data_IF_892766413641
#
_entry.id   IF_892766413641
#
_cell.length_a   1.000
_cell.length_b   1.000
_cell.length_c   1.000
_cell.angle_alpha   90.00
_cell.angle_beta   90.00
_cell.angle_gamma   90.00
#
_symmetry.space_group_name_H-M   'P 1'
#
loop_
_entity.id
_entity.type
_entity.pdbx_description
1 polymer ?
#
# COMPACT_ATOMS: atom_id res chain seq x y z
N UNK A 1 10.43 -9.85 -27.99
CA UNK A 1 9.03 -10.08 -27.86
C UNK A 1 8.47 -9.67 -26.42
N UNK A 2 7.37 -8.96 -26.89
CA UNK A 2 6.51 -8.03 -25.95
C UNK A 2 6.00 -8.87 -24.55
N UNK A 3 5.65 -8.22 -23.74
CA UNK A 3 5.27 -8.86 -22.56
C UNK A 3 3.72 -9.38 -22.21
N UNK A 4 3.53 -10.50 -22.05
CA UNK A 4 2.20 -10.54 -21.90
C UNK A 4 1.31 -10.82 -20.43
N UNK A 5 0.28 -10.41 -20.54
CA UNK A 5 -0.58 -9.76 -19.32
C UNK A 5 -1.55 -11.20 -19.55
N UNK A 6 -2.11 -11.66 -18.64
CA UNK A 6 -3.17 -12.48 -18.48
C UNK A 6 -3.99 -11.88 -17.54
N UNK A 7 -5.46 -11.51 -17.90
CA UNK A 7 -6.47 -11.04 -17.35
C UNK A 7 -7.72 -11.53 -17.19
N UNK A 8 -7.96 -10.97 -15.61
CA UNK A 8 -9.58 -11.38 -15.09
C UNK A 8 -10.36 -11.27 -15.87
N UNK A 9 -11.38 -12.13 -16.57
CA UNK A 9 -12.93 -11.85 -16.92
C UNK A 9 -13.30 -10.31 -16.32
N UNK A 10 -13.41 -10.62 -15.38
CA UNK A 10 -13.96 -9.58 -14.60
C UNK A 10 -13.64 -7.85 -14.58
N UNK A 11 -12.30 -7.73 -14.89
CA UNK A 11 -11.85 -6.40 -15.24
C UNK A 11 -12.23 -5.91 -16.59
N UNK A 12 -12.96 -6.98 -17.91
CA UNK A 12 -12.68 -7.15 -18.88
C UNK A 12 -14.48 -6.23 -19.13
N UNK A 13 -15.34 -6.34 -17.79
CA UNK A 13 -16.75 -6.53 -17.74
C UNK A 13 -16.45 -4.69 -17.35
N UNK A 14 -15.67 -4.62 -15.85
CA UNK A 14 -15.61 -3.31 -15.03
C UNK A 14 -15.05 -2.22 -16.57
N UNK A 15 -14.12 -2.45 -16.99
CA UNK A 15 -13.46 -1.35 -18.12
C UNK A 15 -14.34 -1.18 -19.23
N UNK A 16 -15.30 -2.74 -19.45
CA UNK A 16 -16.58 -2.31 -20.81
C UNK A 16 -17.64 -1.38 -20.02
N UNK A 17 -17.98 -1.51 -18.97
CA UNK A 17 -19.14 -0.88 -17.64
C UNK A 17 -18.57 0.71 -17.45
N UNK A 18 -17.34 1.21 -17.37
CA UNK A 18 -16.71 2.39 -16.72
C UNK A 18 -17.56 3.15 -18.10
N UNK A 19 -18.68 4.33 -17.64
CA UNK A 19 -18.92 5.34 -18.36
C UNK A 19 -18.57 6.89 -17.87
N UNK A 20 -17.98 7.42 -19.02
CA UNK A 20 -17.27 8.46 -19.29
C UNK A 20 -18.24 9.64 -18.78
N UNK A 21 -19.33 9.59 -18.50
CA UNK A 21 -20.57 10.58 -18.05
C UNK A 21 -20.08 12.29 -18.51
N UNK A 22 -19.70 12.30 -19.80
CA UNK A 22 -19.56 13.42 -20.54
C UNK A 22 -18.01 14.22 -20.44
N UNK A 23 -16.94 13.62 -19.80
CA UNK A 23 -15.62 13.87 -19.83
C UNK A 23 -14.71 12.90 -21.08
N UNK A 24 -14.05 13.61 -21.64
CA UNK A 24 -13.62 13.57 -22.75
C UNK A 24 -12.09 11.45 -22.80
N UNK A 25 -11.97 11.41 -21.36
CA UNK A 25 -12.00 10.24 -20.95
C UNK A 25 -11.37 10.27 -19.47
N UNK A 26 -11.24 8.73 -19.11
CA UNK A 26 -11.33 8.18 -18.02
C UNK A 26 -9.78 7.76 -17.80
N UNK A 27 -9.38 7.93 -16.42
CA UNK A 27 -8.07 7.19 -15.90
C UNK A 27 -8.38 6.52 -15.02
N UNK A 28 -7.27 5.47 -14.59
CA UNK A 28 -7.19 4.59 -13.65
C UNK A 28 -6.16 3.59 -13.68
N UNK A 29 -6.24 2.83 -12.35
CA UNK A 29 -4.78 1.98 -12.17
C UNK A 29 -5.03 0.36 -12.43
N UNK A 30 -4.10 -0.39 -12.98
CA UNK A 30 -4.22 -1.62 -13.14
C UNK A 30 -3.16 -2.41 -11.79
N UNK A 31 -4.15 -3.40 -11.18
CA UNK A 31 -3.22 -3.69 -10.19
C UNK A 31 -3.39 -5.47 -10.30
N UNK A 32 -1.76 -6.09 -9.66
CA UNK A 32 -2.11 -7.77 -9.68
C UNK A 32 -0.71 -7.82 -9.74
N UNK A 33 0.06 -8.93 -10.39
CA UNK A 33 1.42 -9.26 -9.95
C UNK A 33 2.45 -9.41 -10.91
N UNK A 34 3.14 -9.06 -11.01
CA UNK A 34 4.24 -9.20 -11.94
C UNK A 34 5.00 -10.84 -11.99
N UNK A 35 5.45 -11.31 -12.90
CA UNK A 35 6.41 -12.66 -12.94
C UNK A 35 7.15 -12.49 -14.08
N UNK A 36 8.44 -13.36 -14.16
CA UNK A 36 9.43 -13.47 -15.07
C UNK A 36 9.40 -13.37 -16.51
N UNK A 37 8.05 -14.07 -16.66
CA UNK A 37 7.01 -14.87 -17.99
C UNK A 37 5.72 -13.95 -18.55
N UNK A 38 5.09 -13.90 -17.27
CA UNK A 38 3.64 -13.18 -17.95
C UNK A 38 3.17 -12.68 -16.48
N UNK A 39 2.27 -11.51 -16.48
CA UNK A 39 1.78 -10.74 -15.67
C UNK A 39 0.11 -11.05 -15.53
N UNK A 40 0.03 -10.89 -14.14
CA UNK A 40 -1.45 -11.40 -13.58
C UNK A 40 -2.26 -9.92 -13.42
N UNK A 41 -3.13 -9.42 -14.27
CA UNK A 41 -3.98 -8.29 -13.79
C UNK A 41 -5.29 -9.14 -12.90
N UNK A 42 -5.72 -8.65 -11.92
CA UNK A 42 -6.79 -8.87 -11.41
C UNK A 42 -7.73 -8.09 -11.00
N UNK A 43 -7.58 -6.80 -11.58
CA UNK A 43 -8.16 -5.76 -10.79
C UNK A 43 -8.05 -4.38 -11.76
N UNK A 44 -9.05 -3.83 -11.89
CA UNK A 44 -8.85 -2.27 -12.65
C UNK A 44 -9.63 -1.08 -11.47
N UNK A 45 -8.87 0.04 -11.36
CA UNK A 45 -9.92 0.75 -10.25
C UNK A 45 -9.23 2.08 -11.63
N UNK A 46 -10.43 2.45 -11.17
CA UNK A 46 -10.92 4.41 -11.65
C UNK A 46 -10.31 5.55 -11.11
N UNK A 47 -9.96 5.96 -11.32
CA UNK A 47 -9.01 7.27 -10.28
C UNK A 47 -9.94 7.87 -10.02
N UNK A 48 -10.59 8.43 -8.73
CA UNK A 48 -11.82 8.89 -8.19
C UNK A 48 -11.56 10.27 -8.86
N UNK A 49 -12.81 10.79 -9.54
CA UNK A 49 -13.35 12.03 -9.70
C UNK A 49 -12.72 13.59 -8.70
N UNK A 50 -12.32 14.07 -8.33
CA UNK A 50 -11.99 15.44 -8.02
C UNK A 50 -12.91 15.95 -7.71
N UNK A 51 -13.63 16.53 -6.58
CA UNK A 51 -14.59 17.24 -6.11
C UNK A 51 -14.25 18.65 -6.51
N UNK A 52 -14.76 19.32 -7.73
CA UNK A 52 -14.67 20.45 -8.13
C UNK A 52 -15.22 20.97 -7.29
N UNK A 53 -15.02 21.97 -6.47
CA UNK A 53 -16.01 23.29 -5.67
C UNK A 53 -16.63 23.53 -7.06
N UNK A 54 -18.11 23.50 -6.98
CA UNK A 54 -18.81 24.06 -8.38
C UNK A 54 -18.71 25.69 -7.82
N UNK A 55 -18.91 26.47 -9.02
CA UNK A 55 -18.56 27.67 -9.21
C UNK A 55 -17.25 28.19 -9.36
N UNK A 56 -17.18 27.76 -10.98
CA UNK A 56 -16.85 29.30 -11.92
C UNK A 56 -15.54 28.23 -13.12
N UNK A 57 -16.81 27.53 -13.99
CA UNK A 57 -16.34 27.93 -15.66
C UNK A 57 -17.46 26.91 -16.57
N UNK A 58 -18.40 27.64 -17.28
CA UNK A 58 -19.22 27.31 -18.01
C UNK A 58 -18.35 27.64 -19.49
N UNK A 59 -17.18 27.62 -19.60
CA UNK A 59 -16.31 27.76 -20.64
C UNK A 59 -14.82 27.53 -20.78
N UNK A 60 -14.58 26.34 -20.63
CA UNK A 60 -13.60 25.19 -21.58
C UNK A 60 -13.96 23.99 -22.16
N UNK A 61 -13.74 24.73 -23.38
CA UNK A 61 -13.68 23.28 -24.04
C UNK A 61 -12.51 22.02 -23.67
N UNK A 62 -12.93 21.00 -23.65
CA UNK A 62 -12.27 20.26 -23.22
C UNK A 62 -10.62 20.30 -23.90
N UNK A 63 -10.13 20.55 -23.12
CA UNK A 63 -8.41 20.24 -23.29
C UNK A 63 -7.91 18.97 -22.46
N UNK A 64 -6.89 18.50 -23.37
CA UNK A 64 -6.20 16.89 -22.54
C UNK A 64 -5.32 17.59 -21.54
N UNK A 65 -5.15 18.39 -21.72
CA UNK A 65 -4.35 19.56 -20.05
C UNK A 65 -5.32 19.08 -18.49
N UNK A 66 -6.39 18.36 -18.51
CA UNK A 66 -6.92 18.60 -17.79
C UNK A 66 -6.45 16.90 -16.83
N UNK A 67 -5.61 16.00 -17.24
CA UNK A 67 -5.29 15.08 -16.20
C UNK A 67 -4.59 15.54 -14.88
N UNK A 68 -5.14 15.56 -13.71
CA UNK A 68 -4.38 15.89 -12.64
C UNK A 68 -3.36 14.82 -12.43
N UNK A 69 -2.48 15.00 -12.83
CA UNK A 69 -1.07 14.08 -12.43
C UNK A 69 -0.65 13.92 -11.06
N UNK A 70 -0.94 14.80 -10.42
CA UNK A 70 -0.66 14.78 -8.49
C UNK A 70 -1.71 13.94 -8.79
N UNK A 71 -2.78 14.35 -8.44
CA UNK A 71 -4.27 13.22 -8.01
C UNK A 71 -4.16 12.08 -8.00
N UNK A 72 -3.74 11.84 -9.93
CA UNK A 72 -3.43 10.74 -9.92
C UNK A 72 -2.32 9.73 -9.81
N UNK A 73 -1.57 10.46 -8.95
CA UNK A 73 -0.13 9.84 -8.34
C UNK A 73 -0.38 9.70 -6.78
N UNK A 74 -0.99 10.28 -6.17
CA UNK A 74 -1.83 10.01 -4.75
C UNK A 74 -2.56 8.57 -4.91
N UNK A 75 -3.63 9.01 -5.81
CA UNK A 75 -4.01 7.51 -6.06
C UNK A 75 -3.41 6.27 -6.21
N UNK A 76 -2.32 6.68 -6.39
CA UNK A 76 -1.82 5.57 -7.02
C UNK A 76 -1.00 5.11 -5.60
N UNK A 77 -0.86 6.08 -4.66
CA UNK A 77 0.26 5.63 -3.45
C UNK A 77 -1.20 4.90 -2.18
N UNK A 78 -2.43 5.44 -2.80
CA UNK A 78 -3.39 4.93 -1.45
C UNK A 78 -3.51 3.59 -1.68
N UNK A 79 -3.92 3.36 -3.03
CA UNK A 79 -4.23 2.22 -3.43
C UNK A 79 -2.77 0.70 -3.07
N UNK A 80 -1.58 1.72 -3.68
CA UNK A 80 -0.26 1.13 -3.05
C UNK A 80 -0.07 0.29 -1.57
N UNK A 81 -0.58 0.65 -0.51
CA UNK A 81 -1.22 1.22 0.43
C UNK A 81 -1.67 -0.12 1.29
N UNK A 82 -2.98 -0.39 -0.30
CA UNK A 82 -4.25 -1.29 -0.20
C UNK A 82 -3.96 -2.63 -0.39
N UNK A 83 -2.42 -2.73 -0.76
CA UNK A 83 -2.43 -4.47 -1.55
C UNK A 83 -1.11 -4.38 -0.56
N UNK A 84 -1.55 -6.17 -0.63
CA UNK A 84 -0.60 -7.12 0.19
C UNK A 84 0.38 -7.73 -0.49
N UNK A 85 1.33 -8.52 0.01
CA UNK A 85 2.29 -8.67 -0.64
C UNK A 85 2.08 -9.57 -1.97
N UNK A 86 3.16 -9.13 -2.81
CA UNK A 86 3.21 -10.17 -4.02
C UNK A 86 2.53 -9.68 -5.16
N UNK A 87 1.15 -8.44 -4.10
CA UNK A 87 0.61 -7.75 -5.21
C UNK A 87 1.11 -6.26 -5.40
N UNK A 88 0.98 -5.76 -6.54
CA UNK A 88 1.06 -4.31 -7.12
C UNK A 88 0.61 -3.82 -8.30
N UNK A 89 0.55 -2.36 -8.03
CA UNK A 89 0.15 -1.20 -9.05
C UNK A 89 0.87 -1.76 -10.26
N UNK A 90 0.71 -2.52 -11.68
CA UNK A 90 1.38 -2.59 -12.89
C UNK A 90 1.28 -2.01 -13.89
N UNK A 91 0.61 -0.71 -13.66
CA UNK A 91 0.63 -0.13 -14.45
C UNK A 91 -0.90 1.19 -14.52
N UNK A 92 -1.12 1.64 -15.48
CA UNK A 92 -2.23 2.14 -15.75
C UNK A 92 -3.17 2.28 -16.83
N UNK A 93 -4.32 2.77 -17.05
CA UNK A 93 -5.28 2.41 -18.02
C UNK A 93 -6.04 4.23 -18.34
N UNK A 94 -6.18 4.42 -19.31
CA UNK A 94 -6.97 5.76 -20.21
C UNK A 94 -8.45 4.95 -20.89
N UNK A 95 -9.68 5.30 -20.61
CA UNK A 95 -10.91 4.81 -21.56
C UNK A 95 -11.37 6.36 -22.16
N UNK A 96 -11.16 6.70 -23.69
CA UNK A 96 -12.00 7.47 -24.29
C UNK A 96 -12.79 6.67 -25.00
N UNK A 97 -13.53 7.74 -25.96
CA UNK A 97 -14.48 7.70 -26.95
C UNK A 97 -13.94 7.19 -28.57
N UNK A 98 -13.17 7.80 -28.54
CA UNK A 98 -12.66 7.82 -29.64
C UNK A 98 -11.01 7.20 -29.73
N UNK A 99 -10.75 6.26 -30.75
CA UNK A 99 -9.86 5.59 -30.95
C UNK A 99 -8.17 6.08 -30.60
N UNK A 100 -7.42 5.94 -30.47
CA UNK A 100 -6.07 6.00 -29.86
C UNK A 100 -5.73 7.40 -30.84
N UNK A 101 -5.45 8.41 -30.71
CA UNK A 101 -4.27 9.52 -30.56
C UNK A 101 -2.93 9.66 -30.16
N UNK A 102 -2.15 10.21 -30.95
CA UNK A 102 -0.82 9.89 -30.67
C UNK A 102 -0.83 11.11 -29.29
N UNK A 103 -2.02 12.16 -28.68
CA UNK A 103 -2.21 12.82 -27.33
C UNK A 103 -2.07 11.61 -26.10
N UNK A 104 -2.83 10.89 -26.68
CA UNK A 104 -3.55 9.88 -25.53
C UNK A 104 -2.33 9.13 -24.77
N UNK A 105 -1.56 8.93 -25.91
CA UNK A 105 -0.38 8.06 -25.72
C UNK A 105 0.84 9.03 -25.02
N UNK A 106 0.93 9.87 -25.42
CA UNK A 106 1.73 11.10 -24.59
C UNK A 106 1.52 11.09 -23.10
N UNK A 107 -0.08 11.20 -23.07
CA UNK A 107 -0.65 11.37 -21.65
C UNK A 107 0.06 10.01 -20.45
N UNK A 108 -0.69 8.75 -21.24
CA UNK A 108 0.04 7.37 -20.63
C UNK A 108 0.81 7.14 -20.36
N UNK A 109 2.23 7.95 -20.83
CA UNK A 109 3.82 7.41 -21.00
C UNK A 109 3.81 8.51 -19.60
N UNK A 110 3.35 9.67 -19.85
CA UNK A 110 3.98 10.81 -18.75
C UNK A 110 3.18 10.35 -17.38
N UNK A 111 1.65 9.76 -17.24
CA UNK A 111 1.06 8.94 -16.12
C UNK A 111 1.95 7.71 -15.34
N UNK A 112 2.36 7.23 -16.44
CA UNK A 112 3.01 5.95 -15.43
C UNK A 112 4.29 6.14 -15.24
N UNK A 113 4.72 7.04 -15.76
CA UNK A 113 6.53 7.50 -15.21
C UNK A 113 6.28 7.99 -13.90
N UNK A 114 5.24 9.14 -13.53
CA UNK A 114 5.07 9.83 -12.72
C UNK A 114 4.34 9.41 -11.69
N UNK A 115 3.59 8.23 -11.68
CA UNK A 115 2.85 7.16 -10.64
C UNK A 115 4.14 6.25 -9.99
N UNK A 116 4.93 5.85 -10.83
CA UNK A 116 6.14 5.58 -10.48
C UNK A 116 6.95 5.65 -10.07
N UNK A 117 7.24 7.18 -10.05
CA UNK A 117 8.14 7.73 -9.29
C UNK A 117 7.59 8.36 -8.02
N UNK A 118 6.37 8.83 -7.90
CA UNK A 118 5.82 9.18 -6.40
C UNK A 118 5.66 7.47 -5.48
N UNK A 119 5.09 6.81 -6.25
CA UNK A 119 5.78 5.29 -5.69
C UNK A 119 6.88 5.13 -5.22
N UNK A 120 8.28 5.34 -5.54
CA UNK A 120 9.10 4.69 -5.66
C UNK A 120 9.74 5.53 -4.35
N UNK A 121 9.51 6.94 -4.34
CA UNK A 121 9.83 8.32 -3.48
C UNK A 121 9.49 7.82 -2.02
N UNK A 122 8.89 7.18 -2.27
CA UNK A 122 8.05 6.63 -0.10
C UNK A 122 8.51 5.56 0.22
N UNK A 123 8.86 4.53 -0.82
CA UNK A 123 9.63 3.32 -0.84
C UNK A 123 11.13 3.28 -0.35
N UNK A 124 11.16 2.67 1.38
CA UNK A 124 12.19 2.69 2.45
C UNK A 124 13.34 1.89 1.62
N UNK A 125 13.28 0.41 0.79
CA UNK A 125 13.80 -0.34 0.90
C UNK A 125 13.78 -1.06 -0.55
N UNK A 126 15.08 -1.64 -1.15
CA UNK A 126 15.18 -2.42 -2.41
C UNK A 126 15.87 -3.79 -2.06
N UNK A 127 15.02 -5.21 -2.47
CA UNK A 127 15.80 -6.20 -2.40
C UNK A 127 15.84 -6.68 -3.11
N UNK A 128 16.06 -6.42 -4.42
CA UNK A 128 16.89 -7.06 -5.50
C UNK A 128 16.53 -6.27 -7.24
N UNK A 129 17.91 -6.42 -7.85
CA UNK A 129 17.87 -5.49 -8.69
C UNK A 129 17.28 -6.48 -10.25
N UNK A 130 16.78 -7.46 -9.52
CA UNK A 130 15.93 -8.52 -10.36
C UNK A 130 14.11 -8.07 -10.78
N UNK A 131 13.84 -7.06 -9.89
CA UNK A 131 12.38 -6.40 -10.61
C UNK A 131 12.48 -5.90 -11.40
N UNK A 132 10.89 -6.39 -11.82
CA UNK A 132 10.24 -6.68 -12.99
C UNK A 132 10.37 -4.51 -13.03
N UNK A 133 11.01 -4.08 -14.16
CA UNK A 133 11.38 -2.55 -14.20
C UNK A 133 9.93 -2.47 -15.08
N UNK A 134 9.21 -2.72 -15.67
CA UNK A 134 8.22 -3.09 -16.96
C UNK A 134 6.85 -2.75 -16.55
N UNK A 135 6.04 -1.58 -17.26
CA UNK A 135 5.18 -1.14 -16.71
C UNK A 135 4.41 -1.00 -17.65
N UNK A 136 3.19 -1.60 -17.60
CA UNK A 136 1.82 -1.27 -18.12
C UNK A 136 1.10 -0.14 -18.59
N UNK A 137 0.64 0.88 -20.07
CA UNK A 137 -0.37 1.26 -20.34
C UNK A 137 -1.08 0.47 -21.47
N UNK A 138 -2.56 0.86 -20.68
CA UNK A 138 -3.54 0.40 -21.50
C UNK A 138 -4.74 1.91 -21.84
N UNK A 139 -4.91 1.44 -23.08
CA UNK A 139 -5.65 2.35 -24.13
C UNK A 139 -6.87 1.42 -24.64
N UNK A 140 -8.41 1.82 -23.72
CA UNK A 140 -9.61 1.01 -24.16
C UNK A 140 -10.54 2.46 -24.99
N UNK A 141 -10.94 1.86 -26.24
CA UNK A 141 -11.66 2.53 -27.21
C UNK A 141 -13.21 2.09 -26.67
N UNK A 142 -14.10 2.89 -25.84
CA UNK A 142 -15.67 2.76 -25.89
C UNK A 142 -16.29 2.56 -26.77
N UNK A 143 -16.14 3.04 -27.90
CA UNK A 143 -16.54 3.08 -28.92
C UNK A 143 -16.64 1.97 -30.04
N UNK A 144 -15.36 1.17 -30.45
CA UNK A 144 -15.02 0.48 -30.81
C UNK A 144 -14.53 -1.16 -30.31
N UNK A 145 -14.37 -0.80 -28.78
CA UNK A 145 -14.16 -1.84 -27.85
C UNK A 145 -12.63 -2.63 -28.24
N UNK A 146 -11.74 -1.56 -28.93
CA UNK A 146 -10.49 -1.73 -29.10
C UNK A 146 -9.15 -1.61 -28.06
N UNK A 147 -8.55 -2.60 -27.48
CA UNK A 147 -7.62 -2.24 -26.59
C UNK A 147 -5.88 -2.57 -27.42
N UNK A 148 -5.87 -1.18 -26.62
CA UNK A 148 -4.13 -1.19 -27.01
C UNK A 148 -3.26 -1.34 -25.83
N UNK A 149 -2.27 -2.16 -26.16
CA UNK A 149 -1.49 -2.96 -24.63
C UNK A 149 -0.01 -2.23 -24.86
N UNK A 150 0.59 -1.27 -24.41
CA UNK A 150 2.07 -0.82 -24.76
C UNK A 150 2.34 -1.09 -22.83
N UNK A 151 4.11 -1.38 -22.99
CA UNK A 151 4.77 -1.32 -21.86
C UNK A 151 6.27 -0.39 -21.99
N UNK A 152 6.21 0.14 -21.27
CA UNK A 152 7.72 1.50 -20.92
C UNK A 152 8.44 0.78 -19.78
N UNK A 153 9.72 0.96 -19.85
CA UNK A 153 10.64 0.51 -18.98
C UNK A 153 10.95 1.73 -17.79
N UNK A 154 10.74 1.59 -16.56
CA UNK A 154 10.34 3.00 -15.93
C UNK A 154 12.37 3.15 -15.49
N UNK A 155 13.17 2.30 -15.42
CA UNK A 155 14.21 2.46 -15.32
C UNK A 155 14.87 3.75 -16.49
N UNK A 156 14.31 3.53 -17.90
CA UNK A 156 14.76 4.37 -18.69
C UNK A 156 13.26 5.63 -19.08
N UNK A 157 13.65 6.77 -18.77
CA UNK A 157 12.78 7.98 -18.96
C UNK A 157 12.52 7.84 -20.40
N UNK A 158 13.56 7.58 -21.28
CA UNK A 158 13.51 7.82 -22.55
C UNK A 158 13.07 6.58 -23.47
N UNK A 159 12.77 5.33 -22.30
CA UNK A 159 12.04 4.12 -23.30
C UNK A 159 11.14 4.43 -24.27
N UNK A 160 10.95 3.41 -25.54
CA UNK A 160 9.91 4.01 -26.29
C UNK A 160 8.72 2.94 -26.03
N UNK A 161 7.26 2.77 -25.99
CA UNK A 161 6.53 2.21 -25.77
C UNK A 161 6.14 0.37 -26.30
N UNK A 162 6.43 -0.34 -25.82
CA UNK A 162 6.99 -1.75 -26.59
C UNK A 162 5.40 -2.57 -26.45
N UNK A 163 4.51 -2.99 -27.76
CA UNK A 163 3.61 -3.67 -27.32
C UNK A 163 3.73 -4.71 -26.96
N UNK A 164 2.29 -5.05 -25.66
CA UNK A 164 2.64 -6.07 -25.15
C UNK A 164 0.95 -6.60 -25.07
N UNK A 165 0.83 -8.15 -25.02
CA UNK A 165 0.15 -9.27 -25.41
C UNK A 165 -1.43 -8.82 -24.43
N UNK A 166 -2.42 -8.60 -24.45
CA UNK A 166 -3.69 -8.68 -23.47
C UNK A 166 -4.42 -9.69 -23.36
N UNK A 167 -4.49 -10.69 -22.77
CA UNK A 167 -5.39 -11.82 -22.89
C UNK A 167 -6.01 -11.88 -21.81
N UNK A 168 -6.87 -12.19 -21.83
CA UNK A 168 -8.46 -12.32 -20.92
C UNK A 168 -8.20 -13.96 -21.10
N UNK A 169 -8.44 -14.81 -19.24
CA UNK A 169 -8.14 -15.92 -19.31
C UNK A 169 -9.67 -15.79 -18.07
N UNK A 170 -10.35 -16.66 -17.88
CA UNK A 170 -11.56 -17.21 -16.74
C UNK A 170 -10.52 -18.00 -15.69
N UNK A 171 -10.77 -17.72 -14.02
CA UNK A 171 -10.32 -18.38 -13.08
C UNK A 171 -8.71 -18.04 -12.91
N UNK A 172 -8.30 -17.10 -13.32
CA UNK A 172 -7.10 -16.44 -12.71
C UNK A 172 -7.54 -16.07 -11.12
N UNK A 173 -8.56 -16.13 -10.59
CA UNK A 173 -9.05 -15.38 -9.39
C UNK A 173 -9.01 -16.50 -8.46
N UNK A 174 -9.26 -17.64 -8.91
CA UNK A 174 -9.06 -18.90 -8.31
C UNK A 174 -7.92 -19.73 -7.93
N UNK A 175 -6.99 -18.89 -8.42
CA UNK A 175 -5.24 -19.55 -8.91
C UNK A 175 -4.35 -19.04 -7.91
N UNK A 176 -4.59 -18.82 -6.90
CA UNK A 176 -3.53 -17.77 -5.84
C UNK A 176 -3.75 -18.63 -4.74
N UNK A 177 -2.28 -18.62 -4.06
CA UNK A 177 -1.98 -19.15 -2.91
C UNK A 177 -1.74 -18.10 -2.24
N UNK A 178 -1.84 -18.28 -0.70
CA UNK A 178 -1.73 -17.56 0.35
C UNK A 178 -0.58 -17.72 1.24
N UNK A 179 -0.12 -17.07 1.48
CA UNK A 179 1.10 -16.95 2.73
C UNK A 179 0.83 -15.96 3.86
N UNK A 180 0.56 -16.64 4.99
CA UNK A 180 0.53 -15.56 5.97
C UNK A 180 1.56 -16.21 7.02
N UNK A 181 1.82 -14.57 7.86
CA UNK A 181 2.84 -14.36 8.65
C UNK A 181 2.01 -13.74 9.86
N UNK A 182 2.94 -14.00 11.19
CA UNK A 182 2.66 -13.07 12.35
C UNK A 182 4.57 -12.37 12.70
N UNK A 183 4.67 -11.27 12.55
CA UNK A 183 5.78 -10.75 13.29
C UNK A 183 6.13 -9.78 14.04
N UNK A 184 6.75 -10.25 15.14
CA UNK A 184 6.73 -9.40 16.55
C UNK A 184 7.85 -8.35 16.13
N UNK A 185 7.55 -6.88 16.19
CA UNK A 185 8.29 -5.97 16.64
C UNK A 185 8.53 -5.03 17.89
N UNK A 186 9.68 -5.19 17.79
CA UNK A 186 10.96 -4.70 19.16
C UNK A 186 11.72 -3.38 18.37
N UNK A 187 11.34 -2.31 17.49
CA UNK A 187 12.38 -1.60 16.98
C UNK A 187 13.03 -0.14 17.77
N UNK A 188 13.83 -0.62 18.36
CA UNK A 188 14.51 0.98 19.59
C UNK A 188 15.18 1.81 18.46
N UNK A 189 15.46 3.54 18.54
CA UNK A 189 15.55 4.14 17.47
C UNK A 189 16.31 4.86 18.94
N UNK A 190 17.37 4.87 18.68
CA UNK A 190 18.13 6.15 20.04
C UNK A 190 18.27 7.46 18.78
N UNK A 191 17.51 8.90 19.83
CA UNK A 191 18.01 10.08 19.40
C UNK A 191 18.69 10.99 19.61
N UNK A 192 19.95 10.75 19.18
CA UNK A 192 21.33 11.54 19.20
C UNK A 192 21.60 12.70 19.96
N UNK A 193 22.28 13.23 20.50
CA UNK A 193 22.02 14.79 21.09
C UNK A 193 23.12 15.79 20.49
N UNK A 194 23.86 14.48 19.64
CA UNK A 194 25.01 15.58 18.53
C UNK A 194 24.86 15.36 16.96
N UNK A 195 23.83 15.11 16.27
CA UNK A 195 23.00 15.23 15.33
C UNK A 195 22.18 16.06 15.32
N UNK A 196 21.85 16.75 13.94
CA UNK A 196 20.55 17.60 13.73
C UNK A 196 19.88 16.86 13.90
N UNK A 197 18.88 17.80 14.46
CA UNK A 197 17.67 17.16 15.68
C UNK A 197 16.81 17.14 14.28
N UNK A 198 16.50 15.89 13.95
CA UNK A 198 15.59 15.01 12.87
C UNK A 198 14.30 15.10 13.17
N UNK A 199 13.36 15.68 12.38
CA UNK A 199 11.72 15.03 12.87
C UNK A 199 11.75 13.88 13.26
N UNK A 200 10.32 13.61 13.97
CA UNK A 200 10.06 12.19 14.90
C UNK A 200 9.91 10.80 13.40
N UNK A 201 9.35 11.56 12.41
CA UNK A 201 9.18 10.73 10.84
C UNK A 201 10.45 10.52 11.05
N UNK A 202 11.61 11.47 10.56
CA UNK A 202 12.61 11.15 9.89
C UNK A 202 12.87 9.86 10.81
N UNK A 203 13.58 9.96 12.05
CA UNK A 203 13.82 9.29 12.86
C UNK A 203 13.30 7.76 12.87
N UNK A 204 12.16 7.85 12.73
CA UNK A 204 11.37 6.27 12.62
C UNK A 204 12.01 5.73 11.16
N UNK A 205 11.89 6.90 10.38
CA UNK A 205 12.33 6.43 9.25
C UNK A 205 13.66 5.67 8.83
N UNK A 206 14.52 6.16 9.67
CA UNK A 206 16.11 5.86 9.58
C UNK A 206 16.08 4.42 10.43
N UNK A 207 15.05 4.33 11.33
CA UNK A 207 15.00 2.79 12.25
C UNK A 207 14.47 1.62 11.48
N UNK A 208 13.56 2.44 10.58
CA UNK A 208 12.75 1.67 10.12
C UNK A 208 13.91 0.81 8.21
N UNK A 209 14.55 1.62 8.26
CA UNK A 209 15.82 1.30 7.07
C UNK A 209 16.78 -0.07 7.72
N UNK A 210 17.20 0.57 9.03
CA UNK A 210 17.95 -0.42 9.55
C UNK A 210 17.20 -1.48 9.75
N UNK A 211 15.77 -1.79 10.19
CA UNK A 211 15.15 -2.79 10.35
C UNK A 211 14.87 -3.59 9.47
N UNK A 212 14.48 -3.02 8.22
CA UNK A 212 14.19 -3.60 6.64
C UNK A 212 15.47 -4.21 6.52
N UNK A 213 16.93 -4.45 6.91
CA UNK A 213 18.22 -5.46 6.45
C UNK A 213 18.28 -6.32 7.07
N UNK A 214 17.40 -6.20 8.51
CA UNK A 214 17.26 -7.50 9.08
C UNK A 214 16.48 -8.21 8.56
N UNK A 215 15.50 -7.70 8.39
CA UNK A 215 14.51 -8.63 7.64
C UNK A 215 14.57 -9.08 6.27
N UNK A 216 15.48 -8.57 5.66
CA UNK A 216 16.02 -8.90 4.15
C UNK A 216 16.86 -10.17 4.64
N UNK A 217 17.90 -9.94 5.37
CA UNK A 217 18.53 -11.21 5.90
C UNK A 217 18.04 -11.93 6.47
N UNK A 218 16.60 -12.20 7.02
CA UNK A 218 16.15 -13.18 7.92
C UNK A 218 16.20 -14.38 6.93
N UNK A 219 15.77 -15.32 8.14
CA UNK A 219 15.10 -16.83 7.18
C UNK A 219 13.77 -17.01 7.40
N UNK A 220 13.56 -17.61 6.15
CA UNK A 220 11.90 -17.66 6.26
C UNK A 220 11.36 -19.35 6.24
N UNK A 221 10.86 -19.90 6.80
CA UNK A 221 10.64 -21.33 7.02
C UNK A 221 8.95 -20.91 6.54
N UNK A 222 8.49 -22.23 5.69
CA UNK A 222 7.33 -22.59 4.92
C UNK A 222 7.21 -23.28 5.19
N UNK A 223 5.99 -23.44 5.67
CA UNK A 223 5.16 -24.70 6.56
C UNK A 223 6.31 -25.37 7.44
N UNK A 224 7.27 -24.58 8.41
CA UNK A 224 8.19 -25.24 9.01
C UNK A 224 9.35 -25.50 8.39
N UNK A 225 9.86 -25.31 6.99
CA UNK A 225 10.94 -25.67 6.65
C UNK A 225 11.41 -24.66 5.31
N UNK A 226 12.81 -24.70 5.38
CA UNK A 226 13.69 -23.39 4.41
C UNK A 226 13.77 -24.54 3.58
N UNK A 227 13.64 -23.87 2.35
CA UNK A 227 13.22 -24.59 0.97
C UNK A 227 14.81 -23.63 0.18
N UNK A 228 15.47 -24.26 -0.88
CA UNK A 228 16.00 -22.98 -1.58
C UNK A 228 15.13 -22.62 -2.31
N UNK A 229 16.01 -20.99 -2.76
CA UNK A 229 15.05 -20.27 -2.98
C UNK A 229 14.59 -20.43 -4.74
N UNK A 230 15.42 -21.12 -5.56
CA UNK A 230 15.06 -21.59 -6.77
C UNK A 230 13.73 -22.69 -6.93
N UNK A 231 13.81 -23.17 -5.59
CA UNK A 231 12.57 -24.47 -5.84
C UNK A 231 11.40 -24.26 -6.11
N UNK A 232 10.57 -24.70 -6.91
CA UNK A 232 9.58 -24.62 -6.87
C UNK A 232 8.46 -25.08 -5.32
N UNK A 233 7.86 -23.72 -5.17
CA UNK A 233 6.84 -23.92 -3.65
C UNK A 233 6.01 -25.32 -3.64
N UNK A 234 5.83 -25.48 -4.68
CA UNK A 234 4.45 -26.58 -4.53
C UNK A 234 5.35 -28.09 -4.71
N UNK A 235 6.87 -28.05 -4.65
CA UNK A 235 7.68 -29.19 -4.97
C UNK A 235 7.15 -29.83 -4.02
N UNK A 236 6.84 -31.25 -4.20
CA UNK A 236 6.69 -32.54 -2.54
C UNK A 236 5.27 -32.30 -2.24
N UNK A 237 4.29 -31.57 -2.84
CA UNK A 237 2.75 -31.70 -2.64
C UNK A 237 2.44 -32.89 -3.83
N UNK A 238 1.71 -33.77 -2.83
CA UNK A 238 1.51 -35.06 -3.81
C UNK A 238 -0.03 -34.61 -4.21
N UNK A 239 -0.70 -34.06 -5.81
CA UNK A 239 -2.09 -33.87 -6.07
C UNK A 239 -2.49 -35.22 -5.56
N UNK A 240 -3.68 -35.01 -5.01
CA UNK A 240 -4.69 -36.15 -4.35
C UNK A 240 -5.19 -36.56 -6.19
N UNK A 241 -5.20 -37.55 -6.29
CA UNK A 241 -5.29 -37.85 -7.48
C UNK A 241 -6.68 -38.63 -7.06
N UNK A 242 -7.68 -37.91 -7.01
CA UNK A 242 -9.11 -38.38 -7.09
C UNK A 242 -10.10 -37.62 -7.36
N UNK A 243 -10.64 -36.72 -8.40
CA UNK A 243 -12.08 -36.24 -8.18
C UNK A 243 -12.50 -35.36 -7.77
N UNK A 244 -13.09 -34.22 -8.96
CA UNK A 244 -13.54 -32.90 -8.74
C UNK A 244 -12.48 -31.69 -8.26
N UNK A 245 -12.43 -31.26 -8.96
CA UNK A 245 -11.72 -29.85 -9.48
C UNK A 245 -12.04 -28.81 -8.11
N UNK A 246 -12.48 -29.21 -7.26
CA UNK A 246 -12.54 -27.69 -6.21
C UNK A 246 -11.33 -27.21 -5.68
N UNK A 247 -11.45 -25.53 -6.08
CA UNK A 247 -10.42 -25.02 -5.85
C UNK A 247 -9.69 -24.81 -4.50
N UNK A 248 -8.33 -25.37 -4.47
CA UNK A 248 -7.90 -26.35 -2.95
C UNK A 248 -7.08 -24.67 -2.91
N UNK A 249 -7.54 -23.29 -1.59
CA UNK A 249 -7.45 -22.80 -1.31
C UNK A 249 -5.69 -23.08 -0.51
N UNK A 250 -4.28 -23.26 -0.99
CA UNK A 250 -3.34 -23.60 -0.20
C UNK A 250 -3.03 -22.28 0.30
N UNK A 251 -2.90 -21.74 1.70
CA UNK A 251 -2.72 -20.96 2.44
C UNK A 251 -1.28 -21.72 3.38
N UNK A 252 -0.51 -20.99 3.16
CA UNK A 252 1.29 -21.55 4.22
C UNK A 252 1.41 -20.42 4.85
N UNK A 253 2.00 -21.27 6.60
CA UNK A 253 2.41 -20.57 7.18
C UNK A 253 3.70 -20.28 6.94
N UNK A 254 3.88 -19.08 7.25
CA UNK A 254 5.43 -18.67 6.97
C UNK A 254 5.98 -18.26 8.62
N UNK A 255 7.20 -18.52 8.52
CA UNK A 255 7.93 -18.37 10.30
C UNK A 255 9.00 -17.52 9.71
N UNK A 256 9.26 -16.04 10.32
CA UNK A 256 10.27 -15.34 10.20
C UNK A 256 11.69 -15.28 11.10
N UNK A 257 12.86 -15.69 11.21
CA UNK A 257 13.85 -15.87 12.27
C UNK A 257 15.01 -15.06 11.71
N UNK A 258 14.81 -13.76 12.35
CA UNK A 258 16.15 -12.90 12.44
C UNK A 258 16.87 -13.22 13.09
N UNK A 259 17.97 -13.17 12.47
CA UNK A 259 19.41 -13.92 12.46
C UNK A 259 19.57 -12.59 13.43
N UNK A 260 20.30 -13.43 15.09
CA UNK A 260 20.99 -12.99 15.91
C UNK A 260 21.60 -12.52 15.53
N UNK A 261 22.55 -11.21 14.94
CA UNK A 261 23.81 -10.86 15.16
C UNK A 261 24.83 -11.21 15.82
N UNK A 262 25.18 -12.50 16.08
CA UNK A 262 26.56 -13.05 16.71
C UNK A 262 27.41 -13.38 15.95
N UNK A 263 27.95 -12.34 15.20
CA UNK A 263 29.33 -12.49 14.45
C UNK A 263 30.41 -13.43 15.51
N UNK A 264 30.92 -14.70 15.33
CA UNK A 264 31.26 -15.45 15.55
C UNK A 264 32.99 -14.83 15.43
N UNK A 265 32.89 -14.20 15.26
CA UNK A 265 35.04 -13.76 14.92
C UNK A 265 35.14 -12.37 15.36
N UNK A 266 34.12 -11.35 16.42
CA UNK A 266 34.04 -10.00 16.94
C UNK A 266 33.62 -10.42 18.15
N UNK A 267 34.64 -9.75 18.96
CA UNK A 267 34.15 -9.61 20.12
C UNK A 267 33.51 -8.27 20.30
N UNK A 268 31.88 -8.31 20.78
CA UNK A 268 31.17 -7.51 20.73
C UNK A 268 30.98 -6.48 21.94
N UNK A 269 31.91 -4.97 21.45
CA UNK A 269 32.34 -4.21 22.14
C UNK A 269 30.86 -3.32 22.59
N UNK A 270 30.20 -3.27 23.37
CA UNK A 270 29.30 -2.09 23.90
C UNK A 270 29.82 -0.84 23.32
N UNK A 271 29.29 0.02 22.51
CA UNK A 271 29.44 1.29 22.24
C UNK A 271 28.24 2.05 23.64
N UNK A 272 29.07 3.11 23.42
CA UNK A 272 27.94 4.26 24.37
C UNK A 272 27.84 5.48 23.68
N UNK A 273 26.15 5.65 23.47
CA UNK A 273 26.08 6.82 22.51
C UNK A 273 25.38 7.48 23.66
N UNK A 274 25.33 8.96 23.61
CA UNK A 274 24.73 10.14 24.59
C UNK A 274 23.13 10.13 23.42
N UNK A 275 22.11 10.28 24.03
CA UNK A 275 20.98 10.30 23.85
C UNK A 275 20.14 11.29 24.13
N UNK A 276 19.10 12.50 24.06
CA UNK A 276 17.90 13.30 23.88
C UNK A 276 16.90 12.27 24.62
N UNK A 277 16.69 11.58 23.76
CA UNK A 277 15.71 10.09 24.08
C UNK A 277 15.49 9.33 22.96
N UNK A 278 14.59 8.07 22.69
CA UNK A 278 14.68 7.07 21.92
C UNK A 278 13.01 7.05 21.47
N UNK A 279 13.05 6.42 20.60
CA UNK A 279 11.91 5.93 19.69
C UNK A 279 11.25 4.82 20.01
N UNK A 280 9.97 3.78 20.22
CA UNK A 280 9.90 2.76 20.55
C UNK A 280 8.81 2.00 19.35
N UNK A 281 9.63 1.33 18.34
CA UNK A 281 8.01 0.91 17.99
C UNK A 281 7.97 -0.59 18.44
N UNK A 282 6.43 -1.20 19.14
CA UNK A 282 6.25 -2.31 19.59
C UNK A 282 5.38 -2.89 19.33
N UNK A 283 5.26 -4.27 18.86
CA UNK A 283 3.71 -5.08 18.72
C UNK A 283 3.97 -6.45 17.76
N UNK A 284 2.70 -6.98 17.74
CA UNK A 284 2.88 -7.79 17.01
C UNK A 284 2.00 -7.20 15.59
N UNK A 285 2.61 -7.73 14.32
CA UNK A 285 1.73 -7.51 13.60
C UNK A 285 1.49 -8.76 12.48
N UNK A 286 0.31 -8.84 11.88
CA UNK A 286 -0.34 -9.52 11.20
C UNK A 286 0.12 -9.37 9.22
N UNK A 287 0.68 -10.30 8.79
CA UNK A 287 1.37 -10.29 7.34
C UNK A 287 0.66 -11.24 6.27
N UNK A 288 0.24 -10.43 5.50
CA UNK A 288 -0.55 -11.78 4.13
C UNK A 288 0.08 -11.75 2.73
N UNK A 289 0.39 -11.99 1.77
CA UNK A 289 1.33 -12.25 0.41
C UNK A 289 0.48 -13.51 -0.41
N UNK A 290 0.16 -12.85 -1.44
CA UNK A 290 -0.03 -13.89 -2.63
C UNK A 290 0.94 -14.06 -3.85
N UNK A 291 0.66 -15.53 -4.19
CA UNK A 291 1.72 -15.82 -5.19
C UNK A 291 0.93 -16.42 -6.04
N UNK A 292 0.72 -15.97 -7.73
CA UNK A 292 0.05 -16.87 -8.45
C UNK A 292 0.15 -18.41 -8.53
N UNK A 293 -0.74 -19.55 -8.97
CA UNK A 293 0.02 -20.77 -8.57
C UNK A 293 0.52 -21.59 -9.78
N UNK A 294 0.82 -20.36 -10.98
CA UNK A 294 1.42 -20.92 -11.91
C UNK A 294 3.10 -20.95 -11.89
N UNK A 295 3.36 -21.89 -10.74
CA UNK A 295 5.23 -22.51 -11.21
C UNK A 295 5.80 -21.71 -10.07
N UNK A 296 5.02 -21.24 -8.92
CA UNK A 296 5.42 -20.55 -7.98
C UNK A 296 7.32 -21.05 -7.67
N UNK A 297 7.77 -20.16 -7.32
CA UNK A 297 9.47 -20.33 -6.76
C UNK A 297 8.88 -19.57 -5.46
N UNK A 298 10.03 -20.24 -4.92
CA UNK A 298 10.52 -20.06 -3.16
C UNK A 298 11.00 -18.60 -3.11
N UNK A 299 11.81 -17.66 -3.86
CA UNK A 299 11.93 -16.65 -3.83
C UNK A 299 11.04 -15.77 -4.18
N UNK A 300 10.05 -15.79 -5.03
CA UNK A 300 8.77 -15.14 -5.18
C UNK A 300 8.10 -14.59 -3.94
N UNK A 301 7.61 -16.18 -3.38
CA UNK A 301 7.12 -15.89 -1.97
C UNK A 301 7.67 -15.09 -1.02
N UNK A 302 9.14 -15.82 -0.61
CA UNK A 302 9.56 -14.70 0.10
C UNK A 302 10.13 -13.60 -0.11
N UNK A 303 9.72 -12.91 -1.26
CA UNK A 303 9.75 -10.90 -1.31
C UNK A 303 8.23 -10.86 -1.35
N UNK A 304 7.43 -11.08 -1.35
CA UNK A 304 5.91 -11.13 -1.59
C UNK A 304 6.22 -10.88 0.18
N UNK A 305 6.45 -11.89 0.46
CA UNK A 305 6.71 -11.48 2.55
C UNK A 305 6.95 -10.49 3.27
N UNK A 306 8.79 -10.92 2.58
CA UNK A 306 9.54 -9.37 2.91
C UNK A 306 9.35 -7.96 2.71
N UNK A 307 8.00 -7.67 1.23
CA UNK A 307 7.40 -6.68 1.07
C UNK A 307 6.25 -6.26 1.74
N UNK A 308 5.80 -7.21 1.95
CA UNK A 308 4.09 -7.02 3.08
C UNK A 308 4.61 -6.80 4.46
N UNK A 309 5.48 -7.47 5.12
CA UNK A 309 6.17 -6.82 6.74
C UNK A 309 6.67 -5.87 6.02
N UNK A 310 7.13 -5.18 5.55
CA UNK A 310 8.13 -3.81 5.64
C UNK A 310 7.16 -2.81 5.44
N UNK A 311 6.26 -3.22 4.27
CA UNK A 311 5.18 -2.22 3.87
C UNK A 311 4.10 -1.72 4.74
N UNK A 312 3.67 -3.07 5.75
CA UNK A 312 3.07 -3.06 6.12
C UNK A 312 3.05 -2.07 8.00
N UNK A 313 4.17 -2.05 8.09
CA UNK A 313 5.24 -1.47 9.44
C UNK A 313 5.33 0.18 8.97
N UNK A 314 5.84 0.64 8.06
CA UNK A 314 6.12 1.56 7.16
C UNK A 314 4.60 2.93 6.91
N UNK A 315 4.01 2.24 6.35
CA UNK A 315 2.27 2.22 6.00
C UNK A 315 1.79 3.06 7.04
N UNK A 316 1.81 1.75 8.56
CA UNK A 316 1.01 2.45 9.67
C UNK A 316 1.75 3.77 10.47
N UNK A 317 2.93 3.77 10.17
CA UNK A 317 3.80 4.73 10.58
C UNK A 317 3.63 6.12 9.95
N UNK A 318 3.71 5.64 8.36
CA UNK A 318 3.27 6.88 8.04
C UNK A 318 2.00 7.67 7.92
N UNK A 319 0.75 7.09 8.15
CA UNK A 319 -0.71 7.46 8.37
C UNK A 319 -0.41 7.94 9.40
N UNK A 320 0.20 6.94 10.47
CA UNK A 320 -0.05 8.06 12.43
C UNK A 320 0.78 9.48 11.85
N UNK A 321 2.10 9.69 11.34
CA UNK A 321 2.62 10.92 10.84
C UNK A 321 1.82 12.37 10.19
N UNK A 322 0.65 11.39 8.86
CA UNK A 322 0.47 12.15 8.51
C UNK A 322 -0.89 13.06 9.47
N UNK A 323 -1.27 11.77 10.45
CA UNK A 323 -2.90 11.85 11.13
C UNK A 323 -2.11 13.11 12.21
N UNK A 324 -0.81 13.17 12.91
CA UNK A 324 -0.43 14.07 13.94
C UNK A 324 -0.22 15.10 13.65
N UNK A 325 0.63 15.17 12.20
CA UNK A 325 0.27 16.76 10.99
C UNK A 325 -0.90 17.14 10.94
N UNK A 326 -1.92 16.35 11.04
CA UNK A 326 -3.27 17.54 10.67
C UNK A 326 -4.10 17.61 11.70
N UNK A 327 -3.40 17.30 13.22
CA UNK A 327 -4.19 16.98 14.41
C UNK A 327 -3.53 17.87 15.55
N UNK A 328 -2.17 18.11 14.92
CA UNK A 328 -1.68 18.99 15.55
C UNK A 328 -2.56 19.97 16.62
N UNK A 329 -2.22 20.04 18.18
CA UNK A 329 -3.32 20.66 19.02
C UNK A 329 -2.33 21.43 19.37
N UNK A 330 -2.11 22.66 19.53
CA UNK A 330 -1.26 23.49 20.39
C UNK A 330 -1.35 23.34 22.03
N UNK A 331 0.04 22.59 22.47
CA UNK A 331 0.54 22.67 23.99
C UNK A 331 -0.49 21.42 24.95
N UNK A 332 0.30 20.52 25.42
CA UNK A 332 1.00 20.59 26.72
C UNK A 332 2.30 19.61 26.57
N UNK A 333 3.07 20.61 26.80
CA UNK A 333 4.69 20.09 26.91
C UNK A 333 4.46 19.48 28.35
N UNK A 334 4.15 18.29 29.00
CA UNK A 334 4.29 17.38 30.06
C UNK A 334 4.83 16.18 29.99
N UNK A 335 6.12 16.20 30.51
CA UNK A 335 7.34 15.43 30.03
C UNK A 335 7.05 13.95 30.33
N UNK A 336 5.42 13.25 30.02
CA UNK A 336 5.83 12.03 29.76
C UNK A 336 5.72 11.35 28.36
N UNK A 337 6.31 9.98 29.02
CA UNK A 337 6.59 9.20 27.70
C UNK A 337 5.08 9.24 26.78
N UNK A 338 4.90 10.13 25.65
CA UNK A 338 4.09 10.30 24.44
C UNK A 338 3.73 8.29 24.25
N UNK A 339 2.79 8.23 24.31
CA UNK A 339 2.67 6.71 23.59
C UNK A 339 1.42 6.78 22.57
N UNK A 340 1.38 6.50 21.05
CA UNK A 340 0.78 6.60 20.12
C UNK A 340 0.12 4.80 19.82
N UNK A 341 -1.21 5.06 18.74
CA UNK A 341 -1.17 3.71 18.84
C UNK A 341 -1.18 3.52 17.30
N UNK A 342 -0.92 2.75 16.85
CA UNK A 342 -0.51 2.60 15.00
C UNK A 342 -2.08 2.37 14.72
N UNK A 343 -2.39 2.53 13.77
CA UNK A 343 -3.75 2.08 12.77
C UNK A 343 -3.57 0.35 12.41
N UNK A 344 -4.80 -0.48 12.96
CA UNK A 344 -4.94 -1.75 12.30
C UNK A 344 -5.02 -1.80 10.89
N UNK A 345 -4.72 -2.80 10.66
CA UNK A 345 -5.37 -3.17 9.41
C UNK A 345 -6.16 -4.29 9.31
N UNK A 346 -6.72 -3.63 8.37
CA UNK A 346 -8.02 -4.63 8.11
C UNK A 346 -8.34 -5.49 6.43
N UNK A 347 -8.74 -6.48 6.37
CA UNK A 347 -8.85 -7.29 5.23
C UNK A 347 -9.76 -7.16 4.28
N UNK A 348 -10.03 -7.20 3.26
CA UNK A 348 -11.12 -7.27 2.39
C UNK A 348 -11.13 -7.84 1.46
N UNK A 349 -11.94 -9.36 1.32
CA UNK A 349 -11.86 -9.82 0.18
C UNK A 349 -11.98 -9.42 -1.50
N UNK A 350 -11.51 -9.70 -2.31
CA UNK A 350 -11.68 -9.29 -3.98
C UNK A 350 -13.02 -10.24 -4.14
N UNK A 351 -13.90 -9.78 -4.59
CA UNK A 351 -15.24 -11.01 -5.04
C UNK A 351 -14.54 -11.74 -6.35
N UNK A 352 -15.26 -12.73 -5.47
CA UNK A 352 -14.76 -14.07 -6.56
C UNK A 352 -12.98 -14.17 -6.60
N UNK A 353 -12.34 -13.56 -5.71
CA UNK A 353 -11.07 -14.32 -5.41
C UNK A 353 -10.75 -14.70 -4.43
N UNK A 354 -9.39 -15.60 -4.40
CA UNK A 354 -8.73 -16.27 -2.75
C UNK A 354 -7.95 -14.93 -2.20
N UNK A 355 -7.85 -13.97 -3.17
CA UNK A 355 -7.55 -12.96 -2.56
C UNK A 355 -8.00 -11.61 -1.49
N UNK A 356 -7.50 -10.86 -0.76
CA UNK A 356 -7.98 -10.37 -0.25
C UNK A 356 -7.21 -8.48 -0.02
N UNK A 357 -7.77 -7.91 -0.55
CA UNK A 357 -6.72 -6.08 -0.10
C UNK A 357 -6.90 -5.96 1.26
N UNK A 358 -6.01 -5.05 1.59
CA UNK A 358 -5.82 -4.72 3.05
C UNK A 358 -6.58 -2.83 2.44
N UNK A 359 -6.59 -2.16 4.07
CA UNK A 359 -6.25 -1.29 4.26
C UNK A 359 -6.47 -0.90 6.08
N UNK A 360 -5.92 0.17 6.44
CA UNK A 360 -6.15 0.69 7.68
C UNK A 360 -6.70 1.73 8.06
N UNK A 361 -7.14 1.35 10.08
CA UNK A 361 -8.04 2.18 10.31
C UNK A 361 -7.73 1.98 12.04
N UNK A 362 -7.73 3.73 12.55
CA UNK A 362 -7.60 3.98 13.52
C UNK A 362 -8.68 3.25 14.68
N UNK A 363 -8.50 3.06 16.16
CA UNK A 363 -9.55 2.84 16.89
C UNK A 363 -10.72 3.18 17.17
N UNK A 364 -11.51 4.82 16.50
CA UNK A 364 -12.55 5.32 16.74
C UNK A 364 -12.75 5.66 15.15
N UNK A 365 -12.38 4.78 14.19
CA UNK A 365 -13.42 4.75 13.00
C UNK A 365 -13.94 3.26 12.86
N UNK A 366 -15.03 3.70 12.00
CA UNK A 366 -16.08 2.65 11.90
C UNK A 366 -15.82 2.01 10.90
N UNK A 367 -16.46 1.33 10.65
CA UNK A 367 -16.37 -0.01 9.91
C UNK A 367 -16.87 0.51 8.14
N UNK A 368 -18.31 1.44 8.42
CA UNK A 368 -18.86 2.28 7.16
C UNK A 368 -17.80 3.39 6.47
N UNK A 369 -17.21 3.45 7.13
CA UNK A 369 -15.87 4.71 6.55
C UNK A 369 -14.83 3.92 6.03
N UNK A 370 -14.60 2.60 6.36
CA UNK A 370 -13.71 1.73 5.78
C UNK A 370 -14.08 1.44 4.42
N UNK A 371 -15.16 1.09 4.79
CA UNK A 371 -16.43 0.33 3.37
C UNK A 371 -15.62 1.94 2.61
N UNK A 372 -16.53 2.56 2.93
CA UNK A 372 -16.72 4.28 2.43
C UNK A 372 -15.19 4.59 1.15
N UNK A 373 -14.28 4.19 1.86
CA UNK A 373 -12.73 4.49 1.52
C UNK A 373 -12.27 3.56 0.47
N UNK A 374 -12.62 2.15 0.74
CA UNK A 374 -12.83 1.51 0.00
C UNK A 374 -13.55 1.51 -1.78
N UNK A 375 -14.31 1.54 -1.39
CA UNK A 375 -15.73 2.37 -2.53
C UNK A 375 -14.77 3.24 -3.53
N UNK A 376 -14.10 4.65 -2.40
CA UNK A 376 -13.71 5.22 -3.68
C UNK A 376 -12.46 5.13 -4.18
N UNK A 377 -11.44 4.49 -2.82
CA UNK A 377 -10.26 4.29 -3.78
C UNK A 377 -9.98 3.46 -5.07
N UNK A 378 -11.14 2.09 -4.87
CA UNK A 378 -11.15 0.67 -5.84
C UNK A 378 -12.04 1.20 -6.29
N UNK A 379 -13.08 1.39 -6.05
CA UNK A 379 -14.34 2.10 -7.35
C UNK A 379 -15.30 0.53 -7.57
N UNK A 380 -15.11 -0.58 -6.38
CA UNK A 380 -15.75 -1.44 -5.86
C UNK A 380 -16.29 -1.51 -5.02
N UNK A 381 -17.80 -2.34 -5.00
CA UNK A 381 -18.70 -2.56 -3.63
C UNK A 381 -18.44 -3.21 -2.39
N UNK A 382 -18.05 -3.35 -1.60
CA UNK A 382 -17.64 -3.97 -0.24
C UNK A 382 -18.72 -3.91 0.92
N UNK A 383 -18.92 -5.41 1.16
CA UNK A 383 -19.94 -5.53 2.40
C UNK A 383 -19.34 -5.69 3.56
N UNK A 384 -20.00 -4.75 4.26
CA UNK A 384 -19.29 -4.68 5.96
C UNK A 384 -19.33 -6.01 6.83
N UNK A 385 -19.76 -7.04 6.70
CA UNK A 385 -19.88 -8.50 6.84
C UNK A 385 -18.29 -9.00 6.13
N UNK A 386 -17.90 -8.42 5.52
CA UNK A 386 -16.49 -9.07 4.62
C UNK A 386 -14.89 -8.50 5.27
N UNK A 387 -15.63 -7.82 6.34
CA UNK A 387 -14.00 -7.18 7.02
C UNK A 387 -13.60 -7.81 7.85
N UNK A 388 -12.26 -8.32 7.47
CA UNK A 388 -11.35 -8.92 8.42
C UNK A 388 -10.71 -8.10 9.11
N UNK A 389 -10.50 -8.12 10.37
CA UNK A 389 -9.76 -7.40 10.87
C UNK A 389 -8.62 -7.93 11.86
N UNK A 390 -7.32 -7.76 11.43
CA UNK A 390 -5.99 -8.61 11.45
C UNK A 390 -6.27 -8.38 13.11
N UNK A 391 -6.18 -9.44 13.10
CA UNK A 391 -6.03 -9.49 15.15
C UNK A 391 -4.44 -10.19 15.67
N UNK A 392 -4.15 -8.92 16.45
CA UNK A 392 -2.77 -8.45 16.60
C UNK A 392 -2.73 -7.77 18.05
N UNK A 393 -1.74 -7.45 19.07
CA UNK A 393 -1.42 -7.89 20.20
C UNK A 393 -1.16 -6.43 20.36
N UNK A 394 -1.73 -5.87 20.88
CA UNK A 394 -1.14 -3.97 21.27
C UNK A 394 -0.60 -3.58 22.48
N UNK A 395 0.66 -3.99 22.44
CA UNK A 395 1.53 -4.08 23.57
C UNK A 395 1.18 -2.58 24.88
N UNK A 396 0.69 -1.78 23.79
CA UNK A 396 0.28 -0.22 24.97
C UNK A 396 -0.89 -0.67 25.65
N UNK A 397 -1.81 -1.09 25.88
CA UNK A 397 -2.97 -1.83 26.14
C UNK A 397 -2.26 -2.51 27.51
N UNK A 398 -1.36 -3.32 27.30
CA UNK A 398 -0.99 -4.42 28.42
C UNK A 398 0.07 -3.44 29.33
N UNK A 399 0.84 -2.52 29.42
CA UNK A 399 1.59 -1.52 29.82
C UNK A 399 -0.04 -0.18 30.98
N UNK A 400 -0.98 -0.30 30.67
CA UNK A 400 -1.50 0.43 31.28
C UNK A 400 -2.20 0.00 32.32
N UNK A 401 -2.32 -1.46 31.93
CA UNK A 401 -3.20 -2.73 32.92
C UNK A 401 -2.50 -3.03 33.96
N UNK A 402 -0.51 -3.30 33.92
CA UNK A 402 0.17 -3.34 34.82
C UNK A 402 0.56 -1.97 35.84
N UNK A 403 0.18 -0.92 35.29
CA UNK A 403 0.37 0.08 36.18
C UNK A 403 -1.18 0.68 36.91
N UNK A 404 -1.87 -0.13 36.74
CA UNK A 404 -3.24 -0.10 37.53
C UNK A 404 -3.31 -1.13 39.07
N UNK A 405 -1.88 -2.23 38.80
CA UNK A 405 -2.31 -3.19 40.15
C UNK A 405 -1.17 -2.91 41.29
N UNK A 406 -0.57 -1.54 41.31
CA UNK A 406 0.50 -1.40 42.57
C UNK A 406 -0.17 0.08 43.25
N UNK A 407 -2.05 0.06 43.32
CA UNK A 407 -2.40 0.71 44.56
C UNK A 407 -3.88 0.04 44.76
N UNK A 408 -3.37 -0.87 46.37
CA UNK A 408 -4.81 -1.87 46.65
C UNK A 408 -4.77 -0.36 48.01
N UNK A 409 -5.98 -0.09 48.05
CA UNK A 409 -7.16 0.51 49.08
C UNK A 409 -8.45 0.54 48.33
N UNK A 410 -9.24 0.41 49.41
CA UNK A 410 -10.73 -0.45 48.84
C UNK A 410 -11.86 0.70 48.64
N UNK A 411 -12.83 0.04 48.04
CA UNK A 411 -14.37 0.81 48.49
C UNK A 411 -14.58 2.14 47.72
N UNK A 412 -15.27 1.93 46.55
CA UNK A 412 -16.80 1.25 46.45
C UNK A 412 -17.38 1.90 44.78
N UNK A 413 -18.55 1.02 44.66
CA UNK A 413 -19.03 1.06 42.90
C UNK A 413 -19.94 2.59 42.59
N UNK A 414 -19.47 2.85 41.51
CA UNK A 414 -20.48 3.38 40.23
C UNK A 414 -20.10 3.77 38.77
N UNK A 415 -21.28 3.42 37.90
CA UNK A 415 -20.30 3.50 36.44
C UNK A 415 -19.62 4.41 35.86
N UNK A 416 -19.05 3.67 34.88
CA UNK A 416 -18.66 4.21 33.53
C UNK A 416 -19.37 5.61 33.24
N UNK A 417 -19.10 6.68 32.91
CA UNK A 417 -18.87 8.11 32.25
C UNK A 417 -19.11 8.10 30.83
N UNK A 418 -19.72 8.29 30.29
CA UNK A 418 -19.51 8.21 29.11
C UNK A 418 -18.78 9.06 28.32
N UNK A 419 -17.91 9.24 27.41
CA UNK A 419 -17.34 10.54 26.40
C UNK A 419 -18.18 11.38 25.64
N UNK A 420 -18.85 12.10 25.99
CA UNK A 420 -19.50 13.35 25.30
C UNK A 420 -19.99 13.27 24.24
N UNK A 421 -20.36 13.16 23.41
CA UNK A 421 -20.87 13.37 21.83
C UNK A 421 -21.27 14.56 21.17
N UNK A 422 -20.29 15.12 20.96
CA UNK A 422 -20.01 16.27 19.83
C UNK A 422 -18.63 16.66 19.03
N UNK A 423 -18.62 15.84 18.40
CA UNK A 423 -17.77 16.38 16.92
C UNK A 423 -18.15 15.23 16.04
N UNK A 424 -19.12 15.23 15.07
CA UNK A 424 -19.51 14.09 14.21
C UNK A 424 -19.53 14.53 12.41
N UNK A 425 -18.95 16.00 12.27
CA UNK A 425 -19.41 16.72 11.19
C UNK A 425 -18.14 17.19 9.98
N UNK A 426 -16.76 17.19 11.10
CA UNK A 426 -15.76 17.55 9.91
C UNK A 426 -14.56 16.69 10.02
N UNK A 427 -14.87 15.77 10.09
CA UNK A 427 -13.51 14.69 9.24
C UNK A 427 -13.59 14.37 8.29
N UNK A 428 -14.75 14.79 7.47
CA UNK A 428 -14.84 13.98 5.94
C UNK A 428 -14.45 15.14 5.37
N UNK A 429 -14.54 16.65 5.63
CA UNK A 429 -14.08 17.55 4.79
C UNK A 429 -12.75 17.73 4.81
N UNK A 430 -11.66 17.12 5.82
CA UNK A 430 -10.50 17.13 6.23
C UNK A 430 -9.50 16.43 4.97
N UNK A 431 -10.03 15.51 4.92
CA UNK A 431 -8.90 14.87 3.03
C UNK A 431 -9.45 16.22 1.58
N UNK A 432 -10.44 16.82 1.96
CA UNK A 432 -9.89 18.45 1.10
C UNK A 432 -9.39 19.60 2.02
N UNK A 433 -9.31 19.73 2.55
CA UNK A 433 -8.34 20.17 3.96
C UNK A 433 -6.93 20.10 3.46
N UNK A 434 -6.52 19.26 2.92
CA UNK A 434 -4.83 18.67 2.43
C UNK A 434 -4.79 19.38 1.83
N UNK A 435 -5.70 19.51 0.41
CA UNK A 435 -4.79 19.80 -1.21
C UNK A 435 -5.26 21.26 -0.95
N UNK A 436 -6.17 21.75 -0.36
CA UNK A 436 -6.38 23.53 -0.47
C UNK A 436 -4.94 24.13 0.42
N UNK A 437 -4.19 23.81 1.57
CA UNK A 437 -3.53 24.17 2.29
C UNK A 437 -2.02 23.57 1.41
N UNK A 438 -1.95 22.60 0.69
CA UNK A 438 -0.54 22.27 0.09
C UNK A 438 -0.41 23.03 -1.27
N UNK A 439 -1.88 23.70 -1.74
CA UNK A 439 -2.00 24.75 -2.73
C UNK A 439 -1.32 26.01 -2.39
N UNK A 440 -1.65 26.52 -1.48
CA UNK A 440 -1.67 28.09 -0.94
C UNK A 440 0.11 27.81 -0.14
N UNK A 441 0.46 26.78 -0.26
CA UNK A 441 1.63 26.59 0.63
C UNK A 441 2.56 26.71 -0.90
N UNK A 442 2.79 26.17 -1.57
CA UNK A 442 3.59 26.18 -2.90
C UNK A 442 2.96 27.74 -3.74
N UNK A 443 2.16 28.34 -3.96
CA UNK A 443 1.82 29.38 -4.78
C UNK A 443 2.73 30.55 -3.68
N UNK A 444 2.75 30.10 -2.16
CA UNK A 444 2.96 30.88 -1.39
C UNK A 444 4.88 31.04 -1.62
N UNK A 445 4.92 30.17 -2.04
CA UNK A 445 6.33 29.79 -1.88
C UNK A 445 6.79 30.16 -3.03
N UNK A 446 6.41 30.14 -4.35
CA UNK A 446 6.25 30.75 -5.55
C UNK A 446 6.72 32.28 -5.59
N UNK A 447 5.24 32.87 -4.96
CA UNK A 447 5.41 34.52 -5.05
C UNK A 447 6.61 35.17 -4.19
N UNK A 448 6.78 34.12 -2.97
CA UNK A 448 8.15 34.59 -1.91
C UNK A 448 9.48 34.58 -2.91
N UNK A 449 9.44 33.80 -3.64
CA UNK A 449 10.60 33.42 -4.59
C UNK A 449 10.84 34.78 -6.02
N UNK A 450 9.92 34.71 -6.34
CA UNK A 450 9.18 36.02 -7.34
C UNK A 450 9.60 37.39 -7.03
N UNK A 451 9.21 37.35 -5.67
CA UNK A 451 9.28 39.11 -4.73
C UNK A 451 11.12 38.92 -4.24
N UNK A 452 11.54 38.25 -3.67
CA UNK A 452 12.86 38.09 -3.15
C UNK A 452 14.11 37.99 -4.67
N UNK A 453 13.51 37.93 -5.79
CA UNK A 453 14.91 37.70 -6.98
C UNK A 453 15.05 39.06 -7.68
N UNK A 454 14.09 40.22 -7.47
CA UNK A 454 13.95 41.35 -7.97
C UNK A 454 15.23 42.02 -6.82
#
# INVERSE_FOLDING_TARGET
>A
MGRTYIVEETVSQYLSNISLQGKAFVSGLLIGQCSSQKDYVILATRTPPKEEQDESSKHSKAKLDNLDEEWATEHANQVSRMLPGGLLVLGVFIITTLEMGNEFQNTLHRLVFAVEKSMNKKRLWNFTDEEVSERVTLHFCSSTKKIFCRTYDIHNPKSSAKPADWKYQNGLSASWLSLECTVYINIHVPLSTTSVSYTLEKNTKNGLIHWAKQIENSIYLINGQVKDEDCDLLEGQKKSSRGNTQAINHSFDVRVLTQLLLNSDHRSTATVQICSGSVNLKGAVKCRAYIHSNKPKVKDAVQAMKRDILNTVADRCEILFEDLLLNEIPEKKDSEKEFHILPHRVFVPIPGSSVMLCDYKFGDESAEEIRDHFIEMLDHMIQIEDLEIAEEINTACVSSSMNTEASLDNTDDEPSKQPIKTTIVLKIQQNIGVIAAFAVAALAAGISFHYFSD
#
